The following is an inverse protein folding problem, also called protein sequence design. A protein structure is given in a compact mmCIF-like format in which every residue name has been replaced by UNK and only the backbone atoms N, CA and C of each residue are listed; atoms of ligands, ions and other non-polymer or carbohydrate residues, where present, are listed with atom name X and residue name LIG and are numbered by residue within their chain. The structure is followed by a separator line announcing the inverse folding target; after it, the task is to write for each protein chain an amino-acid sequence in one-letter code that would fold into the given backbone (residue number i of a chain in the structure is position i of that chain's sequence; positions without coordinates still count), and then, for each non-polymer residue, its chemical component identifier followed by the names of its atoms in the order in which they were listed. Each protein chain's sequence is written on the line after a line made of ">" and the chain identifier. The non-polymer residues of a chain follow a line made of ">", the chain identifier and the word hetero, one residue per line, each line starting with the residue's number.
data_IF_043149897109
#
_entry.id   IF_043149897109
#
_cell.length_a   1.000
_cell.length_b   1.000
_cell.length_c   1.000
_cell.angle_alpha   90.00
_cell.angle_beta   90.00
_cell.angle_gamma   90.00
#
_symmetry.space_group_name_H-M   'P 1'
#
loop_
_entity.id
_entity.type
_entity.pdbx_description
1 polymer ?
#
# COMPACT_ATOMS: atom_id res chain seq x y z
N UNK A 1 23.74 -43.78 1.76
CA UNK A 1 23.73 -42.78 0.84
C UNK A 1 25.01 -42.46 0.54
N UNK A 2 26.15 -41.30 1.78
CA UNK A 2 27.47 -41.52 1.18
C UNK A 2 28.14 -42.52 1.70
N UNK A 3 28.12 -43.59 2.42
CA UNK A 3 28.68 -44.16 2.89
C UNK A 3 28.46 -46.11 1.67
N UNK A 4 27.35 -45.84 0.86
CA UNK A 4 26.88 -46.46 -0.21
C UNK A 4 27.63 -46.15 -1.39
N UNK A 5 27.56 -44.77 -1.38
CA UNK A 5 28.24 -44.49 -2.92
C UNK A 5 29.85 -44.38 -3.01
N UNK A 6 30.09 -43.89 -1.61
CA UNK A 6 32.07 -44.03 -1.87
C UNK A 6 32.24 -44.96 -0.60
N UNK A 7 31.84 -45.84 -0.16
CA UNK A 7 32.34 -46.95 1.08
C UNK A 7 32.95 -46.06 2.13
N UNK A 8 33.01 -45.07 2.33
CA UNK A 8 33.59 -44.64 3.54
C UNK A 8 32.63 -43.74 4.12
N UNK A 9 33.13 -43.61 5.91
CA UNK A 9 32.58 -42.58 6.51
C UNK A 9 32.52 -41.00 6.29
N UNK A 10 32.10 -39.80 6.11
CA UNK A 10 31.61 -38.79 5.94
C UNK A 10 32.61 -38.27 6.75
N UNK A 11 33.96 -37.49 6.74
CA UNK A 11 34.93 -37.34 7.18
C UNK A 11 34.50 -36.16 8.66
N UNK A 12 33.46 -35.30 8.13
CA UNK A 12 32.92 -34.58 8.82
C UNK A 12 31.35 -34.98 9.71
N UNK A 13 30.99 -35.86 9.49
CA UNK A 13 29.81 -36.20 10.31
C UNK A 13 29.84 -36.06 11.46
N UNK A 14 30.91 -36.77 12.45
CA UNK A 14 30.91 -35.84 13.86
C UNK A 14 30.60 -34.42 14.28
N UNK A 15 31.26 -33.75 13.11
CA UNK A 15 30.95 -32.06 13.37
C UNK A 15 29.86 -31.83 13.14
N UNK A 16 28.70 -32.20 12.44
CA UNK A 16 27.48 -32.16 11.49
C UNK A 16 26.41 -32.63 13.42
N UNK A 17 27.26 -33.82 13.04
CA UNK A 17 26.27 -34.02 14.49
C UNK A 17 26.41 -33.19 16.40
N UNK A 18 27.56 -32.62 15.86
CA UNK A 18 27.63 -32.01 17.16
C UNK A 18 27.13 -30.30 16.88
N UNK A 19 27.30 -29.75 15.63
CA UNK A 19 26.96 -28.56 15.48
C UNK A 19 25.38 -28.40 15.46
N UNK A 20 24.38 -29.55 14.81
CA UNK A 20 23.05 -29.72 14.93
C UNK A 20 22.03 -29.31 16.24
N UNK A 21 22.78 -29.13 17.31
CA UNK A 21 22.16 -28.91 18.48
C UNK A 21 22.16 -27.66 18.55
N UNK A 22 23.13 -26.44 18.00
CA UNK A 22 23.37 -25.40 18.75
C UNK A 22 22.27 -24.59 18.90
N UNK A 23 21.71 -23.29 19.70
CA UNK A 23 20.74 -22.72 19.77
C UNK A 23 21.01 -22.14 18.86
N UNK A 24 21.14 -21.36 17.89
CA UNK A 24 21.45 -20.73 16.45
C UNK A 24 20.51 -21.01 15.42
N UNK A 25 20.73 -22.83 15.59
CA UNK A 25 19.97 -23.30 14.58
C UNK A 25 18.66 -24.06 15.07
N UNK A 26 18.42 -23.72 15.84
CA UNK A 26 16.94 -24.42 17.08
C UNK A 26 16.25 -23.50 16.86
N UNK A 27 16.43 -21.95 16.90
CA UNK A 27 15.66 -20.93 17.32
C UNK A 27 14.31 -20.84 15.96
N UNK A 28 15.37 -21.68 14.66
CA UNK A 28 13.73 -21.61 13.73
C UNK A 28 13.01 -22.88 13.64
N UNK A 29 12.88 -23.80 14.59
CA UNK A 29 12.17 -24.69 14.78
C UNK A 29 10.51 -24.41 15.78
N UNK A 30 11.12 -23.75 16.32
CA UNK A 30 9.93 -23.66 17.24
C UNK A 30 9.04 -22.54 16.53
N UNK A 31 9.42 -21.72 15.79
CA UNK A 31 8.35 -20.79 15.10
C UNK A 31 8.05 -21.17 14.07
N UNK A 32 8.14 -22.67 13.51
CA UNK A 32 7.89 -23.45 12.09
C UNK A 32 6.53 -24.47 12.47
N UNK A 33 6.27 -24.27 13.54
CA UNK A 33 4.73 -24.90 13.74
C UNK A 33 3.78 -24.23 13.40
N UNK A 34 3.87 -22.73 12.82
CA UNK A 34 2.73 -21.97 11.78
C UNK A 34 2.97 -22.06 10.43
N UNK A 35 4.01 -22.51 9.85
CA UNK A 35 4.11 -22.16 8.10
C UNK A 35 4.20 -23.70 7.32
N UNK A 36 3.38 -23.33 6.75
CA UNK A 36 2.97 -24.63 5.60
C UNK A 36 4.60 -24.15 4.49
N UNK A 37 5.01 -25.86 4.42
CA UNK A 37 5.79 -25.45 3.20
C UNK A 37 5.79 -24.71 2.15
N UNK A 38 6.59 -24.25 1.40
CA UNK A 38 7.15 -24.07 -0.23
C UNK A 38 8.79 -23.76 -0.16
N UNK A 39 9.77 -24.90 -0.38
CA UNK A 39 10.99 -25.00 -0.23
C UNK A 39 11.59 -23.98 -1.69
N UNK A 40 12.80 -24.09 -2.02
CA UNK A 40 13.87 -22.73 -2.21
C UNK A 40 14.30 -22.64 -3.67
N UNK A 41 14.62 -21.81 -4.18
CA UNK A 41 15.70 -21.49 -5.40
C UNK A 41 16.87 -20.79 -4.88
N UNK A 42 17.37 -21.57 -5.32
CA UNK A 42 19.43 -21.66 -4.90
C UNK A 42 19.63 -20.59 -6.25
N UNK A 43 20.35 -19.35 -6.00
CA UNK A 43 21.22 -19.15 -6.83
C UNK A 43 22.85 -19.09 -6.62
N UNK A 44 23.89 -19.62 -7.33
CA UNK A 44 25.19 -19.51 -7.42
C UNK A 44 25.77 -19.21 -8.74
N UNK A 45 26.96 -18.10 -8.67
CA UNK A 45 27.41 -17.59 -10.29
C UNK A 45 28.41 -18.69 -10.68
N UNK A 46 28.49 -18.49 -12.03
CA UNK A 46 30.01 -18.27 -12.67
C UNK A 46 29.97 -19.47 -14.01
N UNK A 47 30.68 -19.52 -15.04
CA UNK A 47 31.02 -18.35 -15.94
C UNK A 47 30.68 -18.60 -17.53
N UNK A 48 31.14 -18.05 -18.34
CA UNK A 48 31.06 -17.85 -19.72
C UNK A 48 31.82 -18.37 -21.20
N UNK A 49 31.19 -19.39 -21.86
CA UNK A 49 33.10 -19.61 -23.09
C UNK A 49 32.00 -20.67 -24.01
N UNK A 50 31.52 -20.22 -25.15
CA UNK A 50 31.91 -20.40 -26.88
C UNK A 50 31.07 -21.53 -27.20
N UNK A 51 30.02 -21.61 -28.66
CA UNK A 51 30.83 -20.93 -30.02
C UNK A 51 29.29 -21.02 -30.57
N UNK A 52 29.20 -20.21 -31.29
CA UNK A 52 28.38 -19.61 -32.84
C UNK A 52 27.08 -20.77 -33.02
N UNK A 53 26.33 -19.79 -33.86
CA UNK A 53 26.10 -18.75 -35.29
C UNK A 53 24.50 -18.27 -35.08
N UNK A 54 23.74 -17.30 -35.74
CA UNK A 54 24.89 -16.19 -36.62
C UNK A 54 23.77 -14.90 -36.75
N UNK A 55 24.44 -14.13 -37.65
CA UNK A 55 24.00 -12.64 -37.55
C UNK A 55 22.01 -12.80 -37.54
N UNK A 56 21.31 -11.58 -36.65
CA UNK A 56 21.56 -9.94 -37.22
C UNK A 56 21.22 -9.10 -36.29
N UNK A 57 21.75 -8.12 -36.32
CA UNK A 57 20.64 -6.74 -36.06
C UNK A 57 19.97 -6.62 -34.48
N UNK A 58 21.10 -5.24 -34.28
CA UNK A 58 20.52 -4.02 -33.81
C UNK A 58 20.36 -3.77 -32.24
N UNK A 59 21.52 -3.32 -31.54
CA UNK A 59 21.47 -2.11 -31.23
C UNK A 59 21.10 -1.59 -29.09
N UNK A 60 21.62 -1.31 -29.08
CA UNK A 60 21.82 -0.45 -27.50
C UNK A 60 21.16 -1.39 -26.18
N UNK A 61 22.25 -1.85 -25.52
CA UNK A 61 22.21 -2.40 -23.97
C UNK A 61 22.76 -1.18 -23.16
N UNK A 62 21.69 -0.58 -22.87
CA UNK A 62 21.77 0.67 -21.57
C UNK A 62 21.59 -0.31 -20.18
N UNK A 63 22.65 -0.35 -19.60
CA UNK A 63 22.90 -0.65 -18.22
C UNK A 63 21.42 -0.23 -17.72
N UNK A 64 20.33 -0.74 -17.07
CA UNK A 64 18.93 0.36 -16.35
C UNK A 64 19.62 -0.93 -15.02
N UNK A 65 20.19 -0.18 -13.75
CA UNK A 65 19.42 -0.70 -12.39
C UNK A 65 17.74 -1.20 -12.53
N UNK A 66 17.99 -2.06 -12.14
CA UNK A 66 16.79 -2.93 -11.96
C UNK A 66 16.75 -4.17 -10.53
N UNK A 67 16.68 -3.14 -9.41
CA UNK A 67 16.12 -3.40 -7.96
C UNK A 67 15.51 -4.80 -8.03
N UNK A 68 15.97 -5.73 -7.17
CA UNK A 68 16.06 -6.98 -6.40
C UNK A 68 14.36 -7.15 -6.53
N UNK A 69 13.60 -7.84 -7.06
CA UNK A 69 12.22 -7.78 -6.94
C UNK A 69 11.58 -8.15 -5.16
N UNK A 70 10.44 -7.01 -5.12
CA UNK A 70 10.39 -7.43 -3.88
C UNK A 70 9.66 -8.51 -3.37
N UNK A 71 9.62 -9.59 -2.60
CA UNK A 71 8.93 -11.23 -2.22
C UNK A 71 7.46 -10.31 -1.84
N UNK A 72 6.76 -11.84 -2.35
CA UNK A 72 5.91 -11.79 -2.13
C UNK A 72 4.90 -11.40 -0.89
N UNK A 73 6.04 -11.63 0.17
CA UNK A 73 5.09 -10.29 1.62
C UNK A 73 4.35 -9.01 1.65
N UNK A 74 5.17 -8.43 1.14
CA UNK A 74 4.91 -6.91 1.33
C UNK A 74 3.48 -6.49 0.07
N UNK A 75 3.23 -7.17 -0.91
CA UNK A 75 2.27 -6.86 -1.86
C UNK A 75 0.88 -7.11 -1.30
N UNK A 76 0.95 -8.23 -0.71
CA UNK A 76 -0.51 -9.06 0.01
C UNK A 76 -0.93 -7.82 1.12
N UNK A 77 0.11 -7.75 1.85
CA UNK A 77 -0.10 -6.34 3.09
C UNK A 77 -0.61 -4.74 2.13
N UNK A 78 -0.27 -4.95 1.26
CA UNK A 78 -0.49 -3.58 0.42
C UNK A 78 -2.14 -4.02 -0.35
N UNK A 79 -2.07 -4.82 -0.80
CA UNK A 79 -3.75 -4.81 -1.70
C UNK A 79 -4.74 -4.94 -0.15
N UNK A 80 -4.41 -5.03 1.18
CA UNK A 80 -5.45 -5.24 2.03
C UNK A 80 -5.69 -3.97 2.34
N UNK A 81 -4.89 -2.84 2.59
CA UNK A 81 -4.71 -1.69 3.15
C UNK A 81 -5.51 -0.89 2.52
N UNK A 82 -5.37 -0.71 0.89
CA UNK A 82 -6.25 -0.16 -0.47
C UNK A 82 -7.73 -0.87 0.18
N UNK A 83 -8.43 -1.46 0.27
CA UNK A 83 -9.65 -1.57 0.29
C UNK A 83 -10.09 -0.81 1.43
N UNK A 84 -9.92 -0.71 2.36
CA UNK A 84 -10.10 -0.03 3.91
C UNK A 84 -10.20 1.27 3.67
N UNK A 85 -9.08 1.81 3.19
CA UNK A 85 -9.02 3.30 2.96
C UNK A 85 -9.57 4.09 1.91
N UNK A 86 -10.04 3.10 0.51
CA UNK A 86 -10.98 3.77 -0.17
C UNK A 86 -12.28 4.03 0.49
N UNK A 87 -12.88 3.50 0.89
CA UNK A 87 -13.94 3.61 2.41
C UNK A 87 -13.97 4.50 2.93
N UNK A 88 -12.80 4.56 3.96
CA UNK A 88 -12.60 5.86 4.81
C UNK A 88 -12.65 7.34 3.78
N UNK A 89 -12.11 7.18 2.79
CA UNK A 89 -11.94 8.48 1.83
C UNK A 89 -12.81 9.07 1.38
N UNK A 90 -13.77 7.62 0.83
CA UNK A 90 -15.36 8.15 0.07
C UNK A 90 -16.23 8.57 1.21
N UNK A 91 -15.66 8.00 2.62
CA UNK A 91 -16.94 8.62 3.52
C UNK A 91 -16.46 9.80 3.98
N UNK A 92 -15.00 10.27 4.32
CA UNK A 92 -14.53 11.90 4.27
C UNK A 92 -15.37 12.55 3.25
N UNK A 93 -14.81 12.26 2.10
CA UNK A 93 -15.30 12.77 1.22
C UNK A 93 -16.66 13.62 0.98
N UNK A 94 -17.81 12.44 1.28
CA UNK A 94 -19.10 12.79 1.11
C UNK A 94 -19.30 13.80 2.32
N UNK A 95 -18.59 13.58 3.93
CA UNK A 95 -18.86 14.63 5.02
C UNK A 95 -18.63 16.33 4.70
N UNK A 96 -17.25 16.26 3.35
CA UNK A 96 -17.03 17.43 3.40
C UNK A 96 -17.72 18.05 2.25
N UNK A 97 -18.38 17.33 1.53
CA UNK A 97 -19.19 17.89 0.21
C UNK A 97 -21.00 18.47 1.22
N UNK A 98 -21.07 17.53 2.07
CA UNK A 98 -22.44 17.48 3.16
C UNK A 98 -22.32 19.26 3.62
N UNK A 99 -20.95 19.13 4.62
CA UNK A 99 -20.47 20.48 5.11
C UNK A 99 -20.43 21.66 4.28
N UNK A 100 -19.81 21.53 2.69
CA UNK A 100 -20.01 22.63 2.00
C UNK A 100 -21.14 22.93 1.55
N UNK A 101 -21.98 21.83 1.42
CA UNK A 101 -23.50 22.61 0.46
C UNK A 101 -24.57 23.22 2.04
N UNK A 102 -24.13 22.54 3.21
CA UNK A 102 -24.78 23.33 4.64
C UNK A 102 -24.11 25.07 4.62
N UNK A 103 -22.95 25.07 4.46
CA UNK A 103 -22.94 26.27 4.39
C UNK A 103 -22.99 27.43 3.34
N UNK A 104 -23.24 26.95 1.92
CA UNK A 104 -23.91 27.50 1.03
C UNK A 104 -25.21 28.04 1.26
N UNK A 105 -25.91 26.62 1.86
CA UNK A 105 -27.47 27.08 2.45
C UNK A 105 -27.97 27.95 3.25
N UNK A 106 -26.71 27.91 4.01
CA UNK A 106 -27.11 28.90 5.35
C UNK A 106 -26.58 30.11 4.99
N UNK A 107 -25.79 30.40 4.09
CA UNK A 107 -25.46 31.99 3.19
C UNK A 107 -26.33 32.24 2.61
N UNK A 108 -27.47 31.39 1.65
CA UNK A 108 -28.07 31.72 0.89
C UNK A 108 -29.63 32.64 1.57
N UNK A 109 -29.75 31.31 2.79
CA UNK A 109 -30.94 31.81 3.84
C UNK A 109 -30.48 33.11 4.72
N UNK A 110 -29.30 33.60 4.83
CA UNK A 110 -28.63 34.89 5.51
C UNK A 110 -28.98 35.93 4.42
N UNK A 111 -28.43 35.94 3.44
CA UNK A 111 -29.04 36.94 2.54
C UNK A 111 -30.23 37.18 1.99
N UNK A 112 -31.11 36.23 1.83
CA UNK A 112 -32.86 36.17 1.53
C UNK A 112 -33.19 37.09 2.91
N UNK A 113 -32.64 36.70 4.23
CA UNK A 113 -33.13 36.92 5.19
C UNK A 113 -33.16 38.63 5.96
N UNK A 114 -31.78 39.25 5.20
CA UNK A 114 -31.66 40.28 5.47
C UNK A 114 -32.47 41.08 4.30
N UNK A 115 -32.37 40.91 2.68
CA UNK A 115 -33.24 41.35 1.76
C UNK A 115 -34.79 41.32 1.89
N UNK A 116 -35.24 39.99 3.01
CA UNK A 116 -36.72 40.55 3.62
C UNK A 116 -36.74 41.57 4.85
N UNK A 117 -35.80 41.62 5.62
CA UNK A 117 -35.61 42.09 6.95
C UNK A 117 -36.11 43.60 6.33
N UNK A 118 -34.87 44.40 5.20
CA UNK A 118 -34.75 45.60 4.57
C UNK A 118 -36.08 45.59 4.10
N UNK A 119 -36.77 45.04 3.26
CA UNK A 119 -37.93 45.17 2.82
C UNK A 119 -39.42 45.76 3.94
N UNK A 120 -38.99 44.54 5.25
CA UNK A 120 -39.99 44.77 5.87
C UNK A 120 -39.56 46.45 6.70
N UNK A 121 -38.63 46.95 6.84
CA UNK A 121 -38.55 48.10 7.83
C UNK A 121 -38.95 49.10 6.89
N UNK A 122 -38.48 49.01 5.32
CA UNK A 122 -38.88 50.10 4.03
C UNK A 122 -40.64 50.16 4.31
N UNK A 123 -41.45 48.81 4.44
CA UNK A 123 -42.97 49.32 4.42
C UNK A 123 -43.27 49.04 5.73
N UNK A 124 -42.55 49.65 6.86
CA UNK A 124 -43.13 49.74 8.42
C UNK A 124 -43.10 51.75 8.09
N UNK A 125 -41.90 51.80 7.64
CA UNK A 125 -41.36 53.28 7.23
C UNK A 125 -42.36 54.00 6.37
N UNK A 126 -42.92 53.19 5.42
CA UNK A 126 -44.22 53.56 4.66
C UNK A 126 -45.34 54.05 5.14
N UNK A 127 -45.47 52.62 6.45
CA UNK A 127 -46.55 53.41 7.28
C UNK A 127 -46.78 54.32 7.66
N UNK A 128 -45.94 54.49 8.43
CA UNK A 128 -46.01 55.58 9.68
C UNK A 128 -45.84 57.22 8.99
N UNK A 129 -45.00 57.11 7.99
CA UNK A 129 -45.63 58.29 6.86
C UNK A 129 -46.82 58.38 6.81
N UNK A 130 -47.73 57.68 6.36
CA UNK A 130 -49.11 57.76 5.72
C UNK A 130 -49.88 57.72 6.91
N UNK A 131 -49.42 57.46 8.39
CA UNK A 131 -50.45 58.28 9.23
C UNK A 131 -50.19 59.02 9.80
N UNK A 132 -48.85 59.86 9.85
CA UNK A 132 -48.57 61.35 9.90
C UNK A 132 -49.10 62.43 9.08
N UNK A 133 -49.39 61.82 8.09
CA UNK A 133 -50.24 62.70 6.81
C UNK A 133 -51.74 62.53 6.75
N UNK A 134 -52.11 61.67 7.71
CA UNK A 134 -53.55 61.68 7.61
C UNK A 134 -54.21 61.99 9.38
#
# INVERSE_FOLDING_TARGET
>A
MYKELYKSSFHFEHCWVTLRHEAKWLEHKDNVKGRKRSAPITSSPTLPESIHLDEDNDESNAFVDLERPLGKKVEKERLKKRKSQDNMVLSLATKLDEIKEEKKKIHEEKMEGCILHQKNAERQFVLHRKNEES
#
